data_IF_028444980380
#
_entry.id   IF_028444980380
#
_cell.length_a   1.000
_cell.length_b   1.000
_cell.length_c   1.000
_cell.angle_alpha   90.00
_cell.angle_beta   90.00
_cell.angle_gamma   90.00
#
_symmetry.space_group_name_H-M   'P 1'
#
loop_
_entity.id
_entity.type
_entity.pdbx_description
1 polymer ?
#
# COMPACT_ATOMS: atom_id res chain seq x y z
N UNK A 1 21.15 12.09 30.12
CA UNK A 1 22.18 13.24 30.29
C UNK A 1 22.49 13.75 28.73
N UNK A 2 22.52 12.84 27.77
CA UNK A 2 22.96 14.24 26.67
C UNK A 2 21.69 14.84 26.06
N UNK A 3 20.66 14.55 26.23
CA UNK A 3 19.26 15.80 26.05
C UNK A 3 19.32 17.12 26.79
N UNK A 4 19.61 17.14 27.83
CA UNK A 4 19.98 18.04 28.73
C UNK A 4 21.37 19.52 28.47
N UNK A 5 22.04 18.53 27.77
CA UNK A 5 23.11 19.62 27.52
C UNK A 5 23.15 19.86 26.00
N UNK A 6 22.04 19.75 24.95
CA UNK A 6 21.96 20.53 23.95
C UNK A 6 20.56 21.87 24.08
N UNK A 7 20.26 21.49 24.93
CA UNK A 7 18.93 22.85 25.22
C UNK A 7 19.59 23.67 26.29
N UNK A 8 20.64 23.50 26.87
CA UNK A 8 21.42 24.64 27.65
C UNK A 8 22.65 25.45 26.18
N UNK A 9 22.81 25.08 25.76
CA UNK A 9 23.95 25.54 24.13
C UNK A 9 22.72 26.77 23.45
N UNK A 10 21.91 26.04 23.25
CA UNK A 10 20.68 27.14 22.23
C UNK A 10 20.45 28.25 23.08
N UNK A 11 20.49 28.38 24.24
CA UNK A 11 20.12 29.59 25.54
C UNK A 11 20.72 30.75 25.28
N UNK A 12 22.55 30.63 24.99
CA UNK A 12 23.28 31.38 25.16
C UNK A 12 24.05 31.42 24.10
N UNK A 13 23.74 32.30 22.49
CA UNK A 13 24.40 33.23 21.57
C UNK A 13 24.92 34.25 21.81
N UNK A 14 26.26 34.33 22.46
CA UNK A 14 26.67 35.24 22.07
C UNK A 14 26.83 36.41 20.97
N UNK A 15 26.11 37.68 20.85
CA UNK A 15 25.85 38.47 20.10
C UNK A 15 26.76 38.89 19.36
N UNK A 16 27.83 37.72 19.07
CA UNK A 16 29.11 38.39 18.28
C UNK A 16 29.14 37.66 16.97
N UNK A 17 28.31 36.58 16.63
CA UNK A 17 28.69 35.90 15.44
C UNK A 17 28.07 37.00 14.38
N UNK A 18 28.68 36.55 12.97
CA UNK A 18 28.84 37.33 11.91
C UNK A 18 27.55 36.67 11.02
N UNK A 19 26.48 38.07 10.68
CA UNK A 19 25.39 37.61 10.08
C UNK A 19 25.18 36.21 9.69
N UNK A 20 26.16 35.71 8.06
CA UNK A 20 25.87 34.68 8.22
C UNK A 20 25.71 33.37 9.10
N UNK A 21 26.30 33.31 9.78
CA UNK A 21 26.29 32.38 10.46
C UNK A 21 25.04 32.01 11.75
N UNK A 22 24.24 33.54 12.21
CA UNK A 22 23.20 33.54 12.88
C UNK A 22 22.16 32.81 11.74
N UNK A 23 22.13 33.44 10.07
CA UNK A 23 21.29 33.07 9.49
C UNK A 23 21.46 31.17 8.89
N UNK A 24 22.36 30.74 9.33
CA UNK A 24 23.05 29.40 8.81
C UNK A 24 22.35 28.61 10.39
N UNK A 25 22.39 28.93 11.45
CA UNK A 25 21.88 28.34 12.51
C UNK A 25 20.22 28.53 12.39
N UNK A 26 19.71 29.84 12.44
CA UNK A 26 18.13 29.89 12.03
C UNK A 26 17.43 28.33 10.93
N UNK A 27 18.34 28.93 10.21
CA UNK A 27 18.16 27.86 8.60
C UNK A 27 18.12 26.11 9.33
N UNK A 28 19.05 25.96 10.43
CA UNK A 28 19.77 24.63 10.75
C UNK A 28 18.37 24.11 11.89
N UNK A 29 17.97 25.19 13.04
CA UNK A 29 16.67 24.74 13.85
C UNK A 29 15.91 24.93 13.03
N UNK A 30 15.20 25.47 11.87
CA UNK A 30 14.31 25.13 11.26
C UNK A 30 14.32 23.99 11.24
N UNK A 31 15.12 23.32 10.33
CA UNK A 31 15.04 21.85 9.44
C UNK A 31 15.22 21.21 10.91
N UNK A 32 15.55 20.71 11.76
CA UNK A 32 15.24 20.27 13.08
C UNK A 32 14.14 20.14 13.43
N UNK A 33 13.78 21.54 13.89
CA UNK A 33 11.96 21.11 14.09
C UNK A 33 11.31 20.37 12.84
N UNK A 34 11.77 20.99 11.66
CA UNK A 34 10.30 20.26 10.75
C UNK A 34 10.61 18.66 10.40
N UNK A 35 12.09 18.46 10.72
CA UNK A 35 12.28 16.92 10.42
C UNK A 35 11.34 16.28 12.21
N UNK A 36 11.48 16.30 12.84
CA UNK A 36 10.82 16.61 14.28
C UNK A 36 9.42 16.44 14.01
N UNK A 37 8.62 17.02 13.46
CA UNK A 37 7.23 17.45 13.02
C UNK A 37 6.86 16.29 11.95
N UNK A 38 7.76 16.04 11.24
CA UNK A 38 7.67 14.92 9.85
C UNK A 38 7.78 13.57 10.58
N UNK A 39 8.66 13.35 11.63
CA UNK A 39 8.70 12.21 12.32
C UNK A 39 7.57 11.70 12.72
N UNK A 40 6.85 12.78 13.89
CA UNK A 40 5.96 12.88 14.63
C UNK A 40 4.42 12.39 13.31
N UNK A 41 4.16 12.85 12.51
CA UNK A 41 3.17 12.88 11.44
C UNK A 41 3.36 11.20 11.10
N UNK A 42 4.69 10.90 10.29
CA UNK A 42 4.66 9.50 9.79
C UNK A 42 4.80 8.85 10.94
N UNK A 43 5.05 9.06 11.97
CA UNK A 43 4.87 7.82 13.64
C UNK A 43 3.48 7.30 13.27
N UNK A 44 2.16 8.45 13.57
CA UNK A 44 1.11 8.64 13.44
C UNK A 44 0.10 7.56 12.45
N UNK A 45 0.72 7.54 11.23
CA UNK A 45 0.33 6.82 10.28
C UNK A 45 0.89 5.97 9.96
N UNK A 46 1.41 5.04 10.81
CA UNK A 46 2.54 4.24 10.36
C UNK A 46 1.75 2.56 10.40
N UNK A 47 1.04 2.75 11.40
CA UNK A 47 -0.24 1.32 11.38
C UNK A 47 -1.11 1.12 9.80
N UNK A 48 -1.22 2.24 9.16
CA UNK A 48 -2.14 1.99 8.19
C UNK A 48 -0.53 1.85 6.84
N UNK A 49 0.59 2.58 6.68
CA UNK A 49 1.04 2.35 5.98
C UNK A 49 0.99 1.13 4.52
N UNK A 50 0.87 0.03 5.58
CA UNK A 50 0.87 -1.19 5.22
C UNK A 50 -0.17 -1.49 3.94
N UNK A 51 -1.48 -0.80 4.27
CA UNK A 51 -2.33 -0.53 3.62
C UNK A 51 -2.41 -0.24 2.60
N UNK A 52 -2.09 1.08 2.76
CA UNK A 52 -1.38 2.20 1.64
C UNK A 52 -0.95 1.14 0.35
N UNK A 53 0.20 0.61 1.21
CA UNK A 53 0.77 0.18 0.07
C UNK A 53 0.49 -1.11 -0.64
N UNK A 54 -0.85 -1.99 -0.10
CA UNK A 54 -1.42 -2.78 -0.31
C UNK A 54 -2.62 -2.44 -1.39
N UNK A 55 -3.19 -1.31 -1.32
CA UNK A 55 -4.04 -1.05 -2.44
C UNK A 55 -3.20 0.08 -3.58
N UNK A 56 -2.37 0.35 -3.25
CA UNK A 56 -1.53 1.06 -4.23
C UNK A 56 -1.31 -0.17 -5.46
N UNK A 57 -0.28 -1.12 -4.63
CA UNK A 57 -0.35 -2.50 -5.66
C UNK A 57 -1.32 -2.74 -6.35
N UNK A 58 -2.73 -3.05 -5.50
CA UNK A 58 -3.50 -3.67 -6.16
C UNK A 58 -4.22 -2.89 -7.51
N UNK A 59 -4.60 -1.49 -7.36
CA UNK A 59 -4.39 -0.36 -8.38
C UNK A 59 -3.61 -0.61 -9.54
N UNK A 60 -2.03 -1.15 -9.19
CA UNK A 60 -0.70 -1.46 -10.06
C UNK A 60 -1.33 -2.38 -11.02
N UNK A 61 -1.36 -3.30 -10.33
CA UNK A 61 -1.60 -4.79 -10.91
C UNK A 61 -2.99 -4.75 -11.83
N UNK A 62 -3.99 -3.81 -11.52
CA UNK A 62 -4.95 -3.98 -12.29
C UNK A 62 -4.64 -2.93 -13.53
N UNK A 63 -4.19 -2.09 -13.52
CA UNK A 63 -3.53 -1.03 -14.74
C UNK A 63 -3.06 -2.08 -15.36
N UNK A 64 -1.69 -3.16 -15.14
CA UNK A 64 -0.95 -3.75 -15.94
C UNK A 64 -1.66 -4.64 -16.68
N UNK A 65 -2.77 -5.22 -15.32
CA UNK A 65 -3.15 -6.40 -16.80
C UNK A 65 -4.64 -5.49 -17.70
N UNK A 66 -5.20 -4.95 -17.36
CA UNK A 66 -5.52 -3.82 -18.50
C UNK A 66 -4.53 -3.38 -19.91
N UNK A 67 -3.35 -2.67 -19.12
CA UNK A 67 -2.63 -2.89 -20.32
C UNK A 67 -2.25 -3.66 -20.85
N UNK A 68 -1.97 -4.43 -20.66
CA UNK A 68 -1.88 -6.14 -21.55
C UNK A 68 -3.28 -6.97 -21.99
N UNK A 69 -4.18 -5.99 -21.68
CA UNK A 69 -5.50 -6.34 -22.72
C UNK A 69 -5.82 -5.62 -23.56
N UNK A 70 -5.36 -4.47 -23.47
CA UNK A 70 -5.27 -3.48 -24.55
C UNK A 70 -4.02 -3.65 -25.30
N UNK A 71 -2.85 -4.01 -25.16
CA UNK A 71 -1.79 -4.93 -26.49
C UNK A 71 -2.79 -6.13 -27.17
N UNK A 72 -3.12 -6.91 -26.13
CA UNK A 72 -3.66 -8.27 -27.06
C UNK A 72 -4.93 -7.60 -28.03
N UNK A 73 -5.92 -6.93 -27.10
CA UNK A 73 -6.51 -6.28 -28.18
C UNK A 73 -6.54 -5.51 -29.40
N UNK A 74 -5.24 -5.21 -29.46
CA UNK A 74 -5.11 -4.05 -30.36
C UNK A 74 -5.93 -2.51 -30.27
N UNK A 75 -6.32 -2.64 -29.16
CA UNK A 75 -6.82 -1.32 -28.75
C UNK A 75 -5.74 -0.47 -28.32
N UNK A 76 -5.98 0.94 -28.22
CA UNK A 76 -4.97 2.11 -28.27
C UNK A 76 -5.14 2.70 -26.60
N UNK A 77 -3.64 2.76 -26.22
CA UNK A 77 -3.41 3.60 -24.73
C UNK A 77 -3.66 4.68 -25.28
N UNK A 78 -4.03 5.58 -24.11
CA UNK A 78 -4.04 6.89 -24.39
C UNK A 78 -3.95 7.63 -23.41
N UNK A 79 -3.33 8.51 -23.42
CA UNK A 79 -2.50 9.37 -21.70
C UNK A 79 -3.67 9.95 -20.62
N UNK A 80 -4.73 10.06 -21.32
CA UNK A 80 -6.06 9.83 -20.58
C UNK A 80 -6.27 8.78 -19.62
N UNK A 81 -6.04 7.30 -20.05
CA UNK A 81 -5.96 6.36 -19.46
C UNK A 81 -4.94 6.12 -18.28
N UNK A 82 -3.62 6.60 -18.24
CA UNK A 82 -2.56 6.94 -17.35
C UNK A 82 -2.83 7.54 -16.69
N UNK A 83 -3.30 8.86 -16.88
CA UNK A 83 -4.16 9.66 -16.12
C UNK A 83 -5.17 9.65 -14.88
N UNK A 84 -6.19 8.86 -15.24
CA UNK A 84 -7.19 8.11 -14.60
C UNK A 84 -6.88 7.63 -13.35
N UNK A 85 -5.35 6.39 -13.47
CA UNK A 85 -5.24 5.88 -12.94
C UNK A 85 -4.34 6.45 -11.04
N UNK A 86 -3.86 7.55 -11.69
CA UNK A 86 -2.85 8.94 -10.56
C UNK A 86 -4.02 8.94 -9.63
N UNK A 87 -5.33 9.68 -10.35
CA UNK A 87 -6.64 10.03 -9.60
C UNK A 87 -7.64 8.96 -9.06
N UNK A 88 -7.03 7.49 -9.23
CA UNK A 88 -8.14 6.11 -8.51
C UNK A 88 -6.98 5.86 -7.05
N UNK A 89 -5.64 6.44 -7.52
CA UNK A 89 -4.62 5.85 -6.57
C UNK A 89 -5.16 6.98 -5.45
N UNK A 90 -4.77 8.74 -5.77
CA UNK A 90 -4.59 9.45 -4.87
C UNK A 90 -6.52 9.16 -3.84
N UNK A 91 -7.57 8.76 -4.92
CA UNK A 91 -8.55 9.17 -4.13
C UNK A 91 -8.80 7.48 -3.16
N UNK A 92 -8.04 6.82 -3.71
CA UNK A 92 -8.45 5.50 -2.43
C UNK A 92 -7.73 5.72 -1.27
N UNK A 93 -6.12 6.20 -1.61
CA UNK A 93 -5.20 6.73 -0.71
C UNK A 93 -6.02 7.50 0.59
N UNK A 94 -6.17 8.64 -0.24
CA UNK A 94 -6.94 9.71 0.89
C UNK A 94 -8.43 8.81 1.55
N UNK A 95 -8.99 8.60 0.56
CA UNK A 95 -10.21 7.51 1.24
C UNK A 95 -9.95 6.53 3.04
N UNK A 96 -8.83 5.95 2.54
CA UNK A 96 -7.54 5.10 3.47
C UNK A 96 -7.86 6.03 4.61
N UNK A 97 -7.05 6.83 4.36
CA UNK A 97 -6.75 7.98 5.24
C UNK A 97 -7.78 8.67 6.17
N UNK A 98 -8.87 9.03 5.98
CA UNK A 98 -9.92 9.80 6.29
C UNK A 98 -10.55 8.54 6.79
N UNK A 99 -11.33 7.53 6.60
CA UNK A 99 -11.38 6.34 7.12
C UNK A 99 -10.55 5.82 8.51
N UNK A 100 -9.38 5.75 7.97
CA UNK A 100 -8.35 5.61 9.73
C UNK A 100 -8.35 6.50 10.65
N UNK A 101 -8.65 8.16 10.40
CA UNK A 101 -9.13 9.33 11.44
C UNK A 101 -10.51 8.97 12.22
N UNK A 102 -11.30 8.67 11.25
CA UNK A 102 -12.34 8.08 11.96
C UNK A 102 -12.45 6.82 12.59
N UNK A 103 -12.04 6.24 12.69
CA UNK A 103 -11.39 4.66 13.00
C UNK A 103 -11.01 5.04 14.39
N UNK A 104 -9.71 5.88 13.97
CA UNK A 104 -9.05 6.46 15.30
C UNK A 104 -9.90 6.71 16.29
N UNK A 105 -10.18 7.77 16.14
CA UNK A 105 -10.92 8.87 16.74
C UNK A 105 -12.37 8.93 17.35
N UNK A 106 -13.08 8.24 16.59
CA UNK A 106 -14.24 7.85 16.84
C UNK A 106 -14.43 6.58 17.33
N UNK A 107 -14.63 6.05 16.24
CA UNK A 107 -14.87 4.08 16.05
C UNK A 107 -14.18 3.05 17.26
N UNK A 108 -12.85 3.28 17.10
CA UNK A 108 -11.82 1.94 17.23
C UNK A 108 -12.30 1.74 19.01
N UNK A 109 -12.23 2.51 20.07
CA UNK A 109 -12.60 1.54 21.18
C UNK A 109 -13.63 0.76 21.24
N UNK A 110 -15.18 1.38 20.34
CA UNK A 110 -16.40 0.56 20.62
C UNK A 110 -16.08 -0.34 19.65
N UNK A 111 -15.50 -0.60 18.89
CA UNK A 111 -15.58 -1.65 17.95
C UNK A 111 -14.42 -2.59 18.60
N UNK A 112 -13.32 -2.36 18.91
CA UNK A 112 -12.53 -3.13 19.48
C UNK A 112 -13.03 -3.73 20.76
N UNK A 113 -14.05 -3.13 21.27
CA UNK A 113 -14.73 -3.68 22.70
C UNK A 113 -15.39 -4.89 22.20
N UNK A 114 -15.78 -4.62 21.10
CA UNK A 114 -17.05 -5.85 20.33
C UNK A 114 -16.27 -7.34 19.94
N UNK A 115 -15.24 -6.77 19.25
CA UNK A 115 -14.33 -7.84 18.23
C UNK A 115 -12.59 -7.44 18.13
N UNK A 116 -12.02 -7.00 19.08
CA UNK A 116 -10.79 -7.23 19.67
C UNK A 116 -9.73 -7.11 18.48
N UNK A 117 -10.08 -6.12 17.27
CA UNK A 117 -9.45 -6.12 16.08
C UNK A 117 -9.44 -4.71 15.83
N UNK A 118 -7.91 -4.11 16.13
CA UNK A 118 -7.63 -2.77 15.99
C UNK A 118 -7.93 -2.08 14.55
N UNK A 119 -8.70 -0.94 14.17
CA UNK A 119 -8.88 0.08 13.51
C UNK A 119 -9.36 -1.24 12.31
N UNK A 120 -10.58 -1.68 12.88
CA UNK A 120 -11.67 -2.93 12.11
C UNK A 120 -12.21 -2.32 10.64
N UNK A 121 -12.82 -1.03 11.08
CA UNK A 121 -12.99 -0.49 10.05
C UNK A 121 -12.44 0.11 8.71
N UNK A 122 -11.37 0.53 8.74
CA UNK A 122 -10.23 0.51 8.10
C UNK A 122 -9.75 -0.57 7.23
N UNK A 123 -9.28 -1.12 7.67
CA UNK A 123 -9.21 -2.74 7.34
C UNK A 123 -10.32 -3.24 6.64
N UNK A 124 -11.63 -3.27 6.89
CA UNK A 124 -12.77 -3.46 5.83
C UNK A 124 -12.88 -3.07 4.61
N UNK A 125 -12.96 -1.28 4.51
CA UNK A 125 -12.83 -0.45 3.76
C UNK A 125 -11.59 -0.58 2.74
N UNK A 126 -10.71 -1.36 2.97
CA UNK A 126 -9.15 -1.28 2.84
C UNK A 126 -9.65 -2.41 1.62
N UNK A 127 -10.12 -3.97 2.37
CA UNK A 127 -10.04 -5.00 1.21
C UNK A 127 -11.48 -4.56 0.77
N UNK A 128 -12.46 -4.10 0.83
CA UNK A 128 -13.21 -3.65 -0.54
C UNK A 128 -12.71 -2.88 -1.75
N UNK A 129 -11.99 -1.92 -1.25
CA UNK A 129 -11.01 -1.42 -2.26
C UNK A 129 -10.66 -2.56 -3.08
N UNK A 130 -9.28 -3.07 -2.26
CA UNK A 130 -8.85 -4.01 -3.10
C UNK A 130 -9.30 -5.10 -4.09
N UNK A 131 -10.74 -5.53 -3.36
CA UNK A 131 -11.78 -6.61 -3.99
C UNK A 131 -12.15 -5.89 -5.16
N UNK A 132 -12.17 -4.49 -5.10
CA UNK A 132 -12.79 -4.01 -6.63
C UNK A 132 -11.50 -4.35 -7.36
N UNK A 133 -10.14 -4.28 -7.26
CA UNK A 133 -9.04 -4.28 -8.16
C UNK A 133 -9.20 -5.57 -9.07
N UNK A 134 -9.44 -6.83 -7.95
CA UNK A 134 -9.59 -7.93 -7.72
C UNK A 134 -10.33 -8.37 -9.05
N UNK A 135 -11.32 -8.01 -8.96
CA UNK A 135 -13.00 -8.28 -9.83
C UNK A 135 -12.38 -7.33 -11.02
N UNK A 136 -11.82 -6.42 -11.12
CA UNK A 136 -11.15 -5.66 -12.03
C UNK A 136 -10.24 -6.47 -12.84
N UNK A 137 -9.04 -6.98 -12.06
CA UNK A 137 -8.42 -7.62 -13.25
C UNK A 137 -8.90 -9.24 -13.55
N UNK A 138 -9.63 -9.79 -12.87
CA UNK A 138 -10.66 -11.03 -13.31
C UNK A 138 -11.17 -10.37 -14.69
N UNK A 139 -11.81 -9.44 -14.75
CA UNK A 139 -12.49 -9.18 -16.24
C UNK A 139 -11.49 -8.87 -17.56
N UNK A 140 -10.42 -8.44 -17.03
CA UNK A 140 -9.54 -7.95 -17.69
C UNK A 140 -9.12 -9.21 -18.16
N UNK A 141 -8.36 -10.39 -17.46
CA UNK A 141 -8.20 -11.31 -18.02
C UNK A 141 -8.95 -12.48 -18.80
N UNK A 142 -10.59 -12.29 -18.06
CA UNK A 142 -11.50 -13.13 -18.83
C UNK A 142 -11.74 -12.61 -20.05
N UNK A 143 -11.97 -11.23 -20.54
CA UNK A 143 -11.91 -10.56 -22.12
C UNK A 143 -10.92 -10.77 -22.72
N UNK A 144 -9.45 -11.30 -22.37
CA UNK A 144 -8.56 -12.00 -23.21
C UNK A 144 -8.70 -13.60 -23.63
N UNK A 145 -8.75 -14.02 -22.58
CA UNK A 145 -8.55 -15.53 -22.68
C UNK A 145 -10.27 -16.07 -22.84
N UNK A 146 -11.22 -15.66 -22.50
CA UNK A 146 -12.96 -16.63 -22.33
C UNK A 146 -13.24 -16.82 -21.08
N UNK A 147 -12.43 -16.59 -20.03
CA UNK A 147 -12.37 -18.05 -18.74
C UNK A 147 -11.87 -16.71 -17.66
N UNK A 148 -12.94 -16.97 -16.58
CA UNK A 148 -12.59 -16.50 -15.48
C UNK A 148 -11.21 -17.07 -14.77
N UNK A 149 -10.38 -16.39 -14.11
CA UNK A 149 -8.81 -16.42 -13.24
C UNK A 149 -9.09 -17.57 -12.20
N UNK A 150 -10.24 -18.10 -11.65
CA UNK A 150 -10.11 -19.03 -11.07
C UNK A 150 -10.99 -20.52 -11.19
N UNK A 151 -11.46 -20.25 -12.87
CA UNK A 151 -11.57 -21.36 -13.52
C UNK A 151 -10.32 -21.90 -13.92
N UNK A 152 -8.90 -20.65 -14.38
CA UNK A 152 -8.12 -20.89 -14.87
C UNK A 152 -7.03 -21.74 -13.83
N UNK A 153 -7.34 -21.01 -12.19
CA UNK A 153 -6.44 -21.58 -11.36
C UNK A 153 -6.83 -23.18 -10.86
N UNK A 154 -7.80 -23.80 -10.52
CA UNK A 154 -8.62 -24.78 -11.06
C UNK A 154 -8.06 -25.47 -11.83
N UNK A 155 -8.02 -25.80 -12.69
CA UNK A 155 -7.63 -26.53 -13.52
C UNK A 155 -5.88 -26.19 -13.73
N UNK A 156 -5.40 -25.59 -13.25
CA UNK A 156 -3.86 -25.56 -13.05
C UNK A 156 -3.76 -26.47 -11.43
N UNK A 157 -4.56 -26.42 -11.14
CA UNK A 157 -4.52 -27.35 -9.64
C UNK A 157 -4.55 -29.25 -10.02
N UNK A 158 -5.62 -28.98 -10.90
CA UNK A 158 -6.15 -30.04 -11.38
C UNK A 158 -4.80 -30.87 -12.13
N UNK A 159 -3.98 -30.31 -12.99
CA UNK A 159 -3.08 -31.13 -13.52
C UNK A 159 -1.77 -30.96 -12.90
N UNK A 160 -1.70 -30.06 -11.77
CA UNK A 160 -0.98 -29.82 -11.05
C UNK A 160 -0.64 -31.80 -10.20
N UNK A 161 -2.06 -31.86 -9.80
CA UNK A 161 -2.15 -32.94 -9.08
C UNK A 161 -2.18 -34.52 -10.22
N UNK A 162 -2.67 -34.39 -11.43
CA UNK A 162 -2.27 -35.45 -12.55
C UNK A 162 -0.90 -35.48 -12.28
N UNK A 163 -0.50 -34.75 -12.55
CA UNK A 163 1.26 -34.98 -12.82
C UNK A 163 1.83 -35.16 -11.53
N UNK A 164 1.85 -35.18 -10.30
CA UNK A 164 1.99 -35.57 -8.73
C UNK A 164 1.54 -36.96 -8.68
N UNK A 165 0.56 -37.32 -9.39
CA UNK A 165 0.23 -39.08 -9.25
C UNK A 165 0.88 -39.50 -10.62
N UNK A 166 0.91 -39.28 -11.65
CA UNK A 166 1.74 -40.27 -12.75
C UNK A 166 3.52 -40.08 -12.23
N UNK A 167 3.71 -39.50 -11.52
CA UNK A 167 5.16 -39.32 -10.62
C UNK A 167 4.97 -40.15 -9.93
N UNK A 168 4.27 -40.37 -9.00
CA UNK A 168 3.86 -41.81 -7.91
C UNK A 168 3.90 -43.25 -8.62
N UNK A 169 3.28 -43.27 -9.61
CA UNK A 169 3.12 -44.59 -10.06
C UNK A 169 4.03 -44.94 -10.64
N UNK A 170 5.25 -43.92 -11.75
CA UNK A 170 6.64 -44.69 -12.34
C UNK A 170 7.04 -44.57 -11.13
N UNK A 171 7.55 -43.93 -10.03
CA UNK A 171 8.13 -44.66 -8.64
C UNK A 171 7.68 -45.88 -8.32
N UNK A 172 6.47 -46.14 -8.61
CA UNK A 172 6.03 -47.93 -7.62
C UNK A 172 6.23 -48.94 -8.83
N UNK A 173 6.30 -48.47 -9.93
CA UNK A 173 6.46 -49.46 -10.99
C UNK A 173 8.03 -49.74 -11.21
N UNK A 174 9.28 -48.48 -10.45
CA UNK A 174 10.59 -49.24 -10.52
C UNK A 174 10.94 -50.10 -9.22
N UNK A 175 10.18 -49.87 -8.22
CA UNK A 175 10.49 -50.51 -7.17
C UNK A 175 9.78 -52.11 -6.71
N UNK A 176 9.59 -52.72 -8.52
CA UNK A 176 8.73 -54.03 -8.27
C UNK A 176 9.70 -54.58 -9.29
#
# INVERSE_FOLDING_TARGET
MVVYVQFTILGYLPNNYNMKTQVLLLITKIKLNLSKLMAIIFSFFLPIVGILILIGAAVLLDTLSGIYKARKLKQPITSRKLSAIMSKILLYEATVILFYLIDYFLVNEIVYSFFSIDMLVTKVLALTLVSIEVVSINENYKAIYGKDIWSALKNLFARAKEVTQDFKNINKDENL
#
